data_IF_840193987605
#
_entry.id   IF_840193987605
#
_cell.length_a   1.000
_cell.length_b   1.000
_cell.length_c   1.000
_cell.angle_alpha   90.00
_cell.angle_beta   90.00
_cell.angle_gamma   90.00
#
_symmetry.space_group_name_H-M   'P 1'
#
loop_
_entity.id
_entity.type
_entity.pdbx_description
1 polymer ?
#
# COMPACT_ATOMS: atom_id res chain seq x y z
N UNK A 1 -14.07 -17.01 5.97
CA UNK A 1 -14.35 -15.72 4.96
C UNK A 1 -14.16 -15.50 3.12
N UNK A 2 -15.03 -15.49 2.49
CA UNK A 2 -14.70 -15.43 1.38
C UNK A 2 -14.35 -14.15 1.22
N UNK A 3 -13.61 -13.40 0.01
CA UNK A 3 -13.47 -12.03 -0.17
C UNK A 3 -14.57 -11.29 -0.16
N UNK A 4 -15.75 -11.86 -0.69
CA UNK A 4 -16.87 -11.10 -1.12
C UNK A 4 -17.50 -11.18 -0.13
N UNK A 5 -17.37 -11.75 1.23
CA UNK A 5 -18.82 -11.94 2.26
C UNK A 5 -18.23 -10.37 3.47
N UNK A 6 -17.14 -10.31 3.56
CA UNK A 6 -16.90 -8.93 4.20
C UNK A 6 -15.45 -8.47 3.53
N UNK A 7 -15.80 -7.26 2.91
CA UNK A 7 -15.03 -6.70 2.36
C UNK A 7 -14.13 -5.38 2.86
N UNK A 8 -14.64 -5.44 3.95
CA UNK A 8 -14.74 -4.14 5.07
C UNK A 8 -14.41 -4.78 6.49
N UNK A 9 -13.47 -5.78 6.21
CA UNK A 9 -12.99 -6.41 7.90
C UNK A 9 -12.33 -4.80 8.42
N UNK A 10 -13.12 -4.46 9.55
CA UNK A 10 -12.36 -3.31 10.08
C UNK A 10 -11.77 -3.95 11.44
N UNK A 11 -10.40 -3.35 10.86
CA UNK A 11 -9.22 -4.12 11.73
C UNK A 11 -7.97 -3.29 11.25
N UNK A 12 -6.81 -2.95 12.11
CA UNK A 12 -5.19 -3.06 11.85
C UNK A 12 -5.04 -4.21 10.71
N UNK A 13 -5.36 -5.47 10.10
CA UNK A 13 -5.30 -6.77 9.43
C UNK A 13 -5.76 -6.04 7.87
N UNK A 14 -6.44 -5.24 7.60
CA UNK A 14 -6.65 -4.59 6.46
C UNK A 14 -5.67 -3.68 6.17
N UNK A 15 -5.03 -3.05 7.28
CA UNK A 15 -4.64 -1.34 6.83
C UNK A 15 -3.00 -2.12 6.76
N UNK A 16 -2.47 -3.23 7.49
CA UNK A 16 -1.46 -3.65 6.69
C UNK A 16 -1.37 -4.50 5.80
N UNK A 17 -1.97 -4.89 5.64
CA UNK A 17 -2.54 -5.64 4.10
C UNK A 17 -1.85 -4.62 3.38
N UNK A 18 -2.71 -3.45 2.93
CA UNK A 18 -2.97 -1.76 2.47
C UNK A 18 -1.34 -2.02 2.16
N UNK A 19 -0.66 -1.86 3.17
CA UNK A 19 0.96 -1.70 3.43
C UNK A 19 1.29 -2.57 2.69
N UNK A 20 1.84 -4.22 3.01
CA UNK A 20 1.83 -4.80 2.50
C UNK A 20 1.95 -5.64 0.47
N UNK A 21 0.63 -4.82 0.15
CA UNK A 21 0.67 -4.60 -1.01
C UNK A 21 1.04 -3.68 -1.92
N UNK A 22 1.09 -2.46 -1.27
CA UNK A 22 1.86 -1.58 -1.66
C UNK A 22 3.09 -1.51 -1.99
N UNK A 23 4.17 -2.57 -0.82
CA UNK A 23 5.44 -2.42 -0.64
C UNK A 23 5.83 -3.63 -2.29
N UNK A 24 4.91 -4.43 -1.93
CA UNK A 24 5.18 -5.56 -2.91
C UNK A 24 5.00 -4.76 -4.32
N UNK A 25 4.44 -3.87 -4.88
CA UNK A 25 3.75 -3.53 -6.40
C UNK A 25 4.93 -2.33 -6.51
N UNK A 26 5.56 -1.73 -5.29
CA UNK A 26 6.88 -0.93 -5.79
C UNK A 26 7.73 -1.72 -6.27
N UNK A 27 8.33 -3.06 -5.65
CA UNK A 27 9.56 -4.06 -6.17
C UNK A 27 8.97 -4.00 -7.47
N UNK A 28 7.87 -4.62 -7.87
CA UNK A 28 7.53 -5.32 -8.63
C UNK A 28 7.85 -3.59 -10.14
N UNK A 29 7.24 -2.44 -9.77
CA UNK A 29 7.67 -1.35 -10.22
C UNK A 29 9.01 -0.70 -11.12
N UNK A 30 10.10 -1.42 -9.63
CA UNK A 30 11.52 -1.07 -9.47
C UNK A 30 12.22 -1.52 -9.95
N UNK A 31 11.60 -2.93 -10.07
CA UNK A 31 12.17 -3.99 -10.89
C UNK A 31 11.63 -4.53 -12.95
N UNK A 32 10.50 -3.39 -12.88
CA UNK A 32 10.04 -3.44 -14.39
C UNK A 32 9.50 -4.86 -14.51
N UNK A 33 9.08 -5.60 -13.30
CA UNK A 33 8.40 -6.75 -13.27
C UNK A 33 6.99 -6.17 -13.56
N UNK A 34 6.15 -7.16 -14.60
CA UNK A 34 4.78 -6.73 -15.00
C UNK A 34 3.56 -7.29 -13.74
N UNK A 35 3.29 -6.72 -13.06
CA UNK A 35 2.58 -6.90 -11.95
C UNK A 35 0.89 -8.04 -12.79
N UNK A 36 0.63 -8.40 -13.28
CA UNK A 36 0.24 -9.81 -13.73
C UNK A 36 0.86 -10.97 -13.59
N UNK A 37 2.12 -10.50 -13.37
CA UNK A 37 2.88 -11.90 -12.81
C UNK A 37 2.80 -12.92 -11.18
N UNK A 38 2.20 -11.28 -10.92
CA UNK A 38 1.65 -11.93 -9.48
C UNK A 38 0.71 -12.76 -9.21
N UNK A 39 -0.76 -12.45 -10.34
CA UNK A 39 -1.66 -13.38 -10.45
C UNK A 39 -1.05 -14.28 -11.28
N UNK A 40 -0.09 -14.83 -11.75
CA UNK A 40 -0.09 -15.46 -12.79
C UNK A 40 0.80 -16.57 -12.24
N UNK A 41 1.12 -16.27 -10.55
CA UNK A 41 1.53 -17.28 -9.48
C UNK A 41 3.36 -17.03 -9.34
N UNK A 42 3.72 -15.68 -9.53
CA UNK A 42 5.35 -15.56 -9.53
C UNK A 42 5.47 -14.70 -7.88
N UNK A 43 5.79 -15.75 -7.24
CA UNK A 43 6.49 -15.56 -5.31
C UNK A 43 7.71 -14.21 -5.43
N UNK A 44 7.69 -13.48 -4.38
CA UNK A 44 8.42 -12.91 -3.34
C UNK A 44 9.66 -13.89 -3.98
N UNK A 45 9.76 -14.98 -3.73
CA UNK A 45 10.94 -15.73 -3.27
C UNK A 45 11.36 -16.42 -4.86
N UNK A 46 10.48 -16.39 -5.52
CA UNK A 46 10.81 -16.12 -7.48
C UNK A 46 11.73 -14.90 -8.09
N UNK A 47 11.13 -13.67 -6.94
CA UNK A 47 11.85 -12.79 -7.56
C UNK A 47 13.43 -12.15 -6.78
N UNK A 48 12.87 -12.93 -5.66
CA UNK A 48 14.55 -13.01 -4.73
C UNK A 48 15.96 -13.78 -5.47
N UNK A 49 15.21 -14.77 -5.89
CA UNK A 49 16.13 -15.78 -6.92
C UNK A 49 16.40 -14.75 -8.52
N UNK A 50 15.65 -14.79 -8.97
CA UNK A 50 15.48 -13.88 -10.09
C UNK A 50 16.81 -12.75 -9.62
N UNK A 51 16.38 -11.89 -9.17
CA UNK A 51 17.64 -10.69 -8.15
C UNK A 51 18.92 -11.07 -8.38
N UNK A 52 18.85 -12.46 -7.85
CA UNK A 52 20.39 -13.15 -7.15
C UNK A 52 20.70 -13.52 -8.47
N UNK A 53 20.50 -14.09 -9.34
CA UNK A 53 20.75 -14.51 -10.69
C UNK A 53 21.60 -13.40 -11.62
N UNK A 54 20.74 -11.88 -11.46
CA UNK A 54 21.41 -11.39 -12.38
C UNK A 54 21.82 -10.16 -11.15
N UNK A 55 22.27 -10.14 -9.98
CA UNK A 55 23.17 -9.13 -9.53
C UNK A 55 24.26 -9.90 -8.67
N UNK A 56 24.25 -11.23 -8.19
CA UNK A 56 25.03 -11.68 -7.40
C UNK A 56 24.38 -11.52 -5.98
N UNK A 57 23.87 -10.44 -5.59
CA UNK A 57 23.19 -9.97 -4.39
C UNK A 57 22.11 -10.66 -3.62
N UNK A 58 22.38 -11.17 -2.63
CA UNK A 58 21.55 -11.98 -1.60
C UNK A 58 20.73 -10.93 -0.99
N UNK A 59 19.07 -11.46 -1.00
CA UNK A 59 18.16 -10.40 -0.88
C UNK A 59 16.97 -11.29 0.50
N UNK A 60 16.78 -10.96 1.17
CA UNK A 60 15.39 -11.16 2.03
C UNK A 60 14.13 -10.37 1.75
N UNK A 61 12.73 -11.35 2.06
CA UNK A 61 11.95 -10.76 2.12
C UNK A 61 11.29 -9.51 2.61
N UNK A 62 11.74 -9.68 3.68
CA UNK A 62 11.93 -8.38 4.87
C UNK A 62 12.98 -7.49 4.15
N UNK A 63 13.73 -7.39 3.74
CA UNK A 63 14.99 -6.45 3.55
C UNK A 63 13.96 -5.69 1.97
N UNK A 64 13.88 -6.82 1.09
CA UNK A 64 12.86 -6.62 0.06
C UNK A 64 11.86 -4.89 0.35
N UNK A 65 11.19 -5.71 1.28
CA UNK A 65 9.86 -4.96 1.90
C UNK A 65 10.28 -3.65 2.15
N UNK A 66 11.77 -3.78 3.25
CA UNK A 66 11.60 -2.04 3.82
C UNK A 66 12.46 -1.44 2.95
N UNK A 67 12.84 -1.74 2.09
CA UNK A 67 13.02 -1.04 0.58
C UNK A 67 12.30 -0.61 0.24
N UNK A 68 11.04 -0.97 -0.33
CA UNK A 68 9.97 -0.40 -0.89
C UNK A 68 9.43 0.20 0.03
N UNK A 69 9.68 -0.25 1.31
CA UNK A 69 8.60 0.94 2.12
C UNK A 69 9.30 2.42 2.51
N UNK A 70 11.15 2.15 2.10
CA UNK A 70 11.79 3.31 2.13
C UNK A 70 11.22 4.19 0.74
N UNK A 71 11.25 3.52 -0.80
CA UNK A 71 10.88 3.98 -1.93
C UNK A 71 9.21 4.62 -1.76
N UNK A 72 8.05 4.09 -0.96
CA UNK A 72 7.05 4.91 -0.46
C UNK A 72 7.17 5.98 -0.23
N UNK A 73 8.25 6.17 1.17
CA UNK A 73 8.31 7.31 2.01
C UNK A 73 9.22 8.27 0.95
N UNK A 74 9.67 8.13 0.11
CA UNK A 74 10.63 8.86 -0.96
C UNK A 74 9.76 9.35 -1.36
N UNK A 75 8.67 8.52 -2.72
CA UNK A 75 7.81 9.42 -3.19
C UNK A 75 6.53 10.22 -2.37
N UNK A 76 6.33 9.74 -1.47
CA UNK A 76 5.58 10.78 -0.37
C UNK A 76 6.06 11.79 -0.01
N UNK A 77 7.27 11.90 0.33
CA UNK A 77 8.15 13.10 0.79
C UNK A 77 7.79 14.45 -0.64
N UNK A 78 8.36 13.69 -1.70
CA UNK A 78 8.19 14.81 -2.82
C UNK A 78 6.50 15.18 -3.02
N UNK A 79 5.57 14.27 -2.87
CA UNK A 79 4.22 14.81 -2.77
C UNK A 79 4.26 15.64 -1.74
N UNK A 80 4.56 15.80 -0.44
CA UNK A 80 4.34 16.36 0.39
C UNK A 80 5.23 17.50 0.00
N UNK A 81 6.16 17.92 -0.10
CA UNK A 81 6.97 18.94 -0.94
C UNK A 81 6.26 19.69 -2.19
N UNK A 82 5.67 19.23 -2.99
CA UNK A 82 4.63 19.68 -3.82
C UNK A 82 3.60 20.09 -3.28
N UNK A 83 2.96 19.99 -1.99
CA UNK A 83 2.24 20.70 -1.14
C UNK A 83 0.78 19.31 -0.52
N UNK A 84 1.17 18.17 -1.46
CA UNK A 84 -0.19 16.91 -0.69
C UNK A 84 -0.08 16.74 0.68
N UNK A 85 -1.35 17.08 0.77
CA UNK A 85 -1.16 16.63 2.58
C UNK A 85 -2.13 15.71 2.79
N UNK A 86 -2.99 15.09 4.26
CA UNK A 86 -4.37 14.56 4.71
C UNK A 86 -5.28 14.99 3.88
N UNK A 87 -5.46 16.46 3.77
CA UNK A 87 -6.76 17.02 3.13
C UNK A 87 -7.10 16.24 1.72
N UNK A 88 -5.87 15.78 1.16
CA UNK A 88 -5.45 15.18 -0.56
C UNK A 88 -6.14 13.66 -0.50
N UNK A 89 -6.10 13.01 0.67
CA UNK A 89 -6.05 11.52 1.17
C UNK A 89 -8.08 10.58 1.15
N UNK A 90 -8.32 11.37 -0.06
CA UNK A 90 -9.72 11.25 0.23
C UNK A 90 -10.30 10.44 -0.95
N UNK A 91 -11.70 9.86 -1.07
CA UNK A 91 -12.45 9.17 -1.59
C UNK A 91 -13.34 10.64 -2.18
N UNK A 92 -13.10 10.19 -3.70
CA UNK A 92 -14.17 10.92 -4.65
C UNK A 92 -15.61 10.78 -3.83
N UNK A 93 -16.67 11.90 -3.77
CA UNK A 93 -17.27 11.75 -3.06
C UNK A 93 -18.30 10.38 -3.53
N UNK A 94 -18.83 10.22 -5.03
CA UNK A 94 -19.65 9.24 -5.14
C UNK A 94 -19.24 7.27 -4.51
N UNK A 95 -17.90 7.40 -4.32
CA UNK A 95 -17.30 6.13 -3.53
C UNK A 95 -17.45 5.96 -1.97
N UNK A 96 -17.66 7.83 -1.54
CA UNK A 96 -18.08 8.17 -0.21
C UNK A 96 -19.35 7.96 0.60
N UNK A 97 -20.32 7.92 -0.66
CA UNK A 97 -21.81 8.18 -0.26
C UNK A 97 -22.66 6.58 -0.67
N UNK A 98 -24.07 6.16 -0.04
CA UNK A 98 -24.22 5.39 -0.25
C UNK A 98 -24.68 5.45 -2.23
N UNK A 99 -25.45 4.13 -2.49
CA UNK A 99 -25.91 4.30 -3.61
C UNK A 99 -27.23 4.58 -3.72
N UNK A 100 -28.23 5.61 -4.44
CA UNK A 100 -28.84 6.24 -4.38
C UNK A 100 -30.19 4.97 -4.02
N UNK A 101 -29.69 3.55 -4.76
CA UNK A 101 -31.47 3.01 -5.34
C UNK A 101 -30.51 1.55 -4.10
N UNK A 102 -30.20 1.44 -3.55
CA UNK A 102 -29.51 0.05 -3.34
C UNK A 102 -29.27 0.31 -1.56
N UNK A 103 -29.84 -0.55 -1.07
CA UNK A 103 -30.16 -0.32 0.59
C UNK A 103 -28.60 -1.40 1.08
N UNK A 104 -27.97 -2.15 0.19
CA UNK A 104 -27.02 -2.81 0.64
C UNK A 104 -25.42 -2.23 0.76
N UNK A 105 -25.73 -0.71 -0.24
CA UNK A 105 -24.37 -0.14 -0.10
C UNK A 105 -23.55 0.11 0.84
N UNK A 106 -22.31 -0.46 1.32
CA UNK A 106 -21.52 -0.81 2.40
C UNK A 106 -20.51 1.02 1.63
N UNK A 107 -20.31 1.81 2.34
CA UNK A 107 -19.28 2.85 2.55
C UNK A 107 -17.65 2.63 3.02
N UNK A 108 -16.33 2.57 2.55
CA UNK A 108 -15.69 2.24 3.32
C UNK A 108 -15.60 3.46 4.77
N UNK A 109 -15.17 3.19 5.56
CA UNK A 109 -15.06 4.68 6.59
C UNK A 109 -13.46 4.63 6.72
N UNK A 110 -12.57 5.21 5.53
CA UNK A 110 -11.43 5.66 5.68
C UNK A 110 -11.07 6.52 6.57
N UNK A 111 -12.15 7.22 6.36
CA UNK A 111 -11.30 8.13 7.51
C UNK A 111 -11.26 7.84 9.11
N UNK A 112 -11.57 6.72 9.37
CA UNK A 112 -11.48 5.73 10.69
C UNK A 112 -9.95 5.62 10.52
N UNK A 113 -9.29 4.57 9.09
CA UNK A 113 -8.73 3.90 9.23
C UNK A 113 -7.11 4.78 8.92
N UNK A 114 -7.23 5.90 8.57
CA UNK A 114 -6.30 7.20 8.19
C UNK A 114 -4.92 6.92 8.89
N UNK A 115 -5.70 7.51 10.13
CA UNK A 115 -4.99 7.89 11.11
C UNK A 115 -3.50 6.13 11.49
N UNK A 116 -4.32 5.26 11.24
CA UNK A 116 -3.37 4.12 11.84
C UNK A 116 -2.33 3.88 10.52
N UNK A 117 -3.31 3.69 10.07
CA UNK A 117 -2.25 3.67 8.17
C UNK A 117 -1.32 5.01 8.45
N UNK A 118 -1.39 6.09 8.96
CA UNK A 118 -0.26 7.13 8.78
C UNK A 118 0.62 6.49 10.01
N UNK A 119 0.33 6.29 11.16
CA UNK A 119 1.43 5.80 12.22
C UNK A 119 1.76 4.88 11.89
N UNK A 120 1.41 3.47 10.95
CA UNK A 120 2.55 2.30 10.57
C UNK A 120 3.03 2.67 9.39
N UNK A 121 3.02 4.08 8.75
CA UNK A 121 3.67 4.56 7.62
C UNK A 121 5.31 4.99 8.13
N UNK A 122 4.56 5.60 9.45
CA UNK A 122 5.62 6.57 10.04
C UNK A 122 5.09 8.08 9.15
N UNK A 123 4.41 8.50 9.16
CA UNK A 123 3.80 10.37 8.83
C UNK A 123 3.35 10.47 10.54
N UNK A 124 3.04 12.13 9.80
CA UNK A 124 2.05 12.76 11.04
C UNK A 124 0.87 12.40 10.82
N UNK A 125 0.20 13.16 11.50
CA UNK A 125 -1.51 13.31 11.46
C UNK A 125 -1.78 13.79 9.98
N UNK A 126 -0.52 14.97 9.92
CA UNK A 126 -1.70 15.81 8.62
C UNK A 126 -0.74 15.12 7.37
N UNK A 127 -0.40 13.63 7.57
CA UNK A 127 -0.03 12.57 6.54
C UNK A 127 1.67 13.22 5.66
N UNK A 128 2.15 13.51 6.52
CA UNK A 128 3.70 14.50 5.91
C UNK A 128 4.93 13.11 6.71
N UNK A 129 6.22 12.74 5.90
CA UNK A 129 7.13 11.97 6.10
C UNK A 129 7.68 12.41 7.34
N UNK A 130 7.77 11.47 8.23
CA UNK A 130 8.84 12.41 9.46
C UNK A 130 10.33 12.47 9.13
N UNK A 131 10.42 10.78 9.07
CA UNK A 131 12.36 10.79 8.60
C UNK A 131 11.78 9.23 7.24
N UNK A 132 13.11 9.06 6.62
CA UNK A 132 13.05 8.61 5.46
C UNK A 132 14.33 7.66 6.32
N UNK A 133 13.77 6.12 6.48
CA UNK A 133 14.33 4.83 7.16
C UNK A 133 15.20 4.32 5.70
#
# INVERSE_FOLDING_TARGET
>A
IKAFDNRYIDGDELIETVIKMQNLMIIYDSLIICKYAFAAGLTVTDIIKLLYFVTGKEYTPEKLMEIANRIWKVQRKINNELGITAKDDKLPLRMATPHANRTDTQVPPIEKWLPRYYELRGLTEDGIVKEID
#
